data_IF_597974808110
#
_entry.id   IF_597974808110
#
_cell.length_a   1.000
_cell.length_b   1.000
_cell.length_c   1.000
_cell.angle_alpha   90.00
_cell.angle_beta   90.00
_cell.angle_gamma   90.00
#
_symmetry.space_group_name_H-M   'P 1'
#
loop_
_entity.id
_entity.type
_entity.pdbx_description
1 polymer ?
#
# COMPACT_ATOMS: atom_id res chain seq x y z
N UNK A 1 -5.02 17.33 -4.98
CA UNK A 1 -4.67 15.67 -4.36
C UNK A 1 -4.53 15.74 -2.88
N UNK A 2 -5.51 14.79 -2.40
CA UNK A 2 -5.76 13.90 -1.15
C UNK A 2 -4.19 13.87 -0.44
N UNK A 3 -4.29 14.83 0.95
CA UNK A 3 -3.52 14.76 1.67
C UNK A 3 -3.37 13.51 2.54
N UNK A 4 -2.16 12.43 2.12
CA UNK A 4 -2.59 11.62 3.05
C UNK A 4 -1.86 11.59 4.58
N UNK A 5 -1.82 10.83 5.77
CA UNK A 5 -1.06 11.23 7.33
C UNK A 5 0.27 11.00 6.78
N UNK A 6 0.67 11.47 7.88
CA UNK A 6 1.96 11.21 7.86
C UNK A 6 2.30 9.93 8.85
N UNK A 7 3.61 9.36 8.75
CA UNK A 7 3.39 8.44 9.29
C UNK A 7 4.17 8.56 10.88
N UNK A 8 4.61 7.64 11.75
CA UNK A 8 5.29 8.24 12.85
C UNK A 8 6.32 9.20 13.20
N UNK A 9 7.49 9.42 11.54
CA UNK A 9 8.30 10.15 11.47
C UNK A 9 7.88 11.59 11.29
N UNK A 10 6.19 11.68 10.94
CA UNK A 10 5.67 12.57 11.08
C UNK A 10 5.90 13.35 9.53
N UNK A 11 6.41 13.33 8.99
CA UNK A 11 6.49 13.70 7.68
C UNK A 11 5.63 13.88 6.59
N UNK A 12 5.02 14.44 6.32
CA UNK A 12 3.78 14.32 5.27
C UNK A 12 4.37 14.03 3.48
N UNK A 13 3.72 13.65 2.50
CA UNK A 13 3.74 13.35 1.62
C UNK A 13 4.31 14.90 0.58
N UNK A 14 3.26 15.93 1.14
CA UNK A 14 3.41 16.94 0.59
C UNK A 14 5.00 17.47 0.86
N UNK A 15 5.79 16.88 1.87
CA UNK A 15 7.51 17.41 2.03
C UNK A 15 7.63 16.47 0.27
N UNK A 16 7.84 15.26 0.39
CA UNK A 16 8.50 14.41 -0.50
C UNK A 16 8.00 15.04 -2.06
N UNK A 17 6.63 16.02 -2.29
CA UNK A 17 6.25 16.51 -3.53
C UNK A 17 6.84 17.89 -3.29
N UNK A 18 7.24 18.81 -2.70
CA UNK A 18 7.81 19.97 -2.76
C UNK A 18 9.42 19.39 -3.16
N UNK A 19 10.13 18.78 -2.52
CA UNK A 19 11.91 18.93 -2.16
C UNK A 19 11.75 17.27 -2.66
N UNK A 20 11.05 17.04 -3.91
CA UNK A 20 11.48 16.13 -4.88
C UNK A 20 13.31 15.38 -5.08
N UNK A 21 13.61 16.55 -5.52
CA UNK A 21 15.36 16.68 -6.21
C UNK A 21 15.98 16.31 -5.03
N UNK A 22 15.93 17.22 -3.65
CA UNK A 22 16.77 16.54 -2.64
C UNK A 22 16.44 15.40 -1.95
N UNK A 23 15.17 14.87 -2.16
CA UNK A 23 14.88 13.76 -1.47
C UNK A 23 14.54 12.14 -2.03
N UNK A 24 15.14 12.65 -3.36
CA UNK A 24 14.97 11.37 -4.28
C UNK A 24 16.43 10.91 -4.23
N UNK A 25 17.04 11.12 -4.28
CA UNK A 25 18.94 10.96 -4.05
C UNK A 25 19.39 9.74 -2.94
N UNK A 26 18.28 10.08 -1.68
CA UNK A 26 18.43 9.41 -0.50
C UNK A 26 17.42 7.94 -0.33
N UNK A 27 16.37 8.18 -1.22
CA UNK A 27 15.29 7.00 -0.91
C UNK A 27 15.75 6.44 -1.92
N UNK A 28 17.07 6.37 -2.95
CA UNK A 28 17.41 5.52 -3.94
C UNK A 28 18.93 4.79 -3.40
N UNK A 29 19.15 5.72 -2.46
CA UNK A 29 20.42 5.40 -1.39
C UNK A 29 19.86 3.97 -0.26
N UNK A 30 18.54 4.60 -0.20
CA UNK A 30 17.95 4.01 1.25
C UNK A 30 17.90 2.32 0.60
N UNK A 31 16.98 2.58 -0.60
CA UNK A 31 16.64 1.17 -1.63
C UNK A 31 17.78 0.36 -1.79
N UNK A 32 18.87 0.97 -2.49
CA UNK A 32 20.17 0.51 -2.51
C UNK A 32 20.69 -0.46 -1.43
N UNK A 33 20.92 0.28 -0.34
CA UNK A 33 21.15 -0.07 0.98
C UNK A 33 20.47 -1.06 1.70
N UNK A 34 18.61 -1.61 1.28
CA UNK A 34 17.98 -2.53 1.87
C UNK A 34 18.64 -3.73 1.14
N UNK A 35 18.43 -3.91 -0.41
CA UNK A 35 18.80 -4.84 -1.70
C UNK A 35 20.14 -5.17 -1.17
N UNK A 36 21.44 -4.58 -0.81
CA UNK A 36 22.47 -5.09 -0.40
C UNK A 36 22.59 -5.73 0.64
N UNK A 37 21.81 -4.96 1.89
CA UNK A 37 21.66 -5.93 3.21
C UNK A 37 20.73 -6.81 3.26
N UNK A 38 20.07 -7.12 2.40
CA UNK A 38 18.62 -8.13 2.09
C UNK A 38 17.83 -7.60 3.34
N UNK A 39 18.23 -6.77 4.09
CA UNK A 39 16.97 -6.03 4.92
C UNK A 39 16.55 -5.04 5.37
N UNK A 40 15.42 -4.61 5.76
CA UNK A 40 14.72 -3.47 6.13
C UNK A 40 15.03 -2.62 7.24
N UNK A 41 15.47 -1.40 7.52
CA UNK A 41 15.78 -0.84 8.68
C UNK A 41 15.04 -0.46 9.27
N UNK A 42 14.97 -0.61 10.75
CA UNK A 42 14.21 -0.90 11.83
C UNK A 42 13.60 0.71 11.95
N UNK A 43 13.62 1.42 11.70
CA UNK A 43 12.98 2.99 11.29
C UNK A 43 11.65 2.79 10.35
N UNK A 44 12.25 2.31 9.42
CA UNK A 44 11.19 2.14 8.03
C UNK A 44 9.62 1.17 8.23
N UNK A 45 10.21 0.40 9.27
CA UNK A 45 9.19 -0.59 9.63
C UNK A 45 8.52 -0.40 11.05
N UNK A 46 8.21 0.85 11.47
CA UNK A 46 7.50 1.38 12.26
C UNK A 46 6.55 1.79 11.40
N UNK A 47 5.24 1.63 12.34
CA UNK A 47 4.03 2.15 11.73
C UNK A 47 3.06 2.57 13.24
N UNK A 48 2.42 3.94 12.95
CA UNK A 48 1.45 4.09 13.94
C UNK A 48 -0.33 3.10 13.49
N UNK A 49 -0.48 2.53 14.43
CA UNK A 49 -2.16 1.93 14.33
C UNK A 49 -2.83 2.81 14.92
N UNK A 50 -3.89 2.78 13.91
CA UNK A 50 -5.04 4.13 14.41
C UNK A 50 -6.21 3.04 13.93
N UNK A 51 -7.40 2.96 14.80
CA UNK A 51 -8.88 2.61 14.82
C UNK A 51 -9.63 2.98 13.53
N UNK A 52 -10.31 2.59 12.63
CA UNK A 52 -11.01 2.85 11.70
C UNK A 52 -12.66 2.22 12.54
N UNK A 53 -14.03 2.99 13.03
CA UNK A 53 -15.01 2.12 12.85
C UNK A 53 -15.52 1.72 12.05
N UNK A 54 -16.39 0.44 11.98
CA UNK A 54 -17.30 -0.06 11.42
C UNK A 54 -18.78 0.40 11.24
N UNK A 55 -19.62 -0.39 10.71
CA UNK A 55 -21.11 -0.38 10.85
C UNK A 55 -21.08 -1.07 12.14
N UNK A 56 -22.01 -1.15 13.16
CA UNK A 56 -22.54 -1.60 14.33
C UNK A 56 -22.11 -0.85 15.79
N UNK A 57 -22.09 -1.29 17.33
CA UNK A 57 -21.85 -1.01 17.86
C UNK A 57 -20.80 -0.99 18.17
N UNK A 58 -20.31 0.20 19.10
CA UNK A 58 -18.58 0.65 19.12
C UNK A 58 -18.24 0.06 20.45
N UNK A 59 -19.04 -0.82 20.82
CA UNK A 59 -18.53 -1.86 22.12
C UNK A 59 -18.25 -3.08 21.69
N UNK A 60 -18.51 -3.42 20.46
CA UNK A 60 -18.07 -4.14 20.22
C UNK A 60 -16.23 -4.47 19.50
N UNK A 61 -15.61 -5.23 20.11
CA UNK A 61 -14.10 -4.40 19.04
C UNK A 61 -14.18 -5.35 17.52
N UNK A 62 -14.68 -5.80 16.89
CA UNK A 62 -15.06 -6.49 15.60
C UNK A 62 -15.56 -5.55 14.94
N UNK A 63 -16.17 -4.47 15.59
CA UNK A 63 -16.68 -3.40 14.64
C UNK A 63 -15.13 -2.23 14.19
N UNK A 64 -14.13 -2.68 14.57
CA UNK A 64 -12.95 -1.72 14.39
C UNK A 64 -11.98 -2.62 13.38
N UNK A 65 -11.81 -0.84 12.51
CA UNK A 65 -10.79 -1.66 11.66
C UNK A 65 -9.43 -1.32 12.07
N UNK A 66 -8.51 -2.40 12.23
CA UNK A 66 -7.17 -1.06 12.72
C UNK A 66 -6.60 -1.23 11.62
N UNK A 67 -5.90 -0.05 11.18
CA UNK A 67 -4.83 0.70 10.06
C UNK A 67 -3.90 1.19 10.62
N UNK A 68 -2.91 0.63 10.12
CA UNK A 68 -1.66 1.26 9.91
C UNK A 68 -0.92 2.02 8.90
N UNK A 69 -0.53 3.15 9.45
CA UNK A 69 -0.04 3.99 8.89
C UNK A 69 1.23 4.43 9.07
N UNK A 70 2.22 3.96 7.89
CA UNK A 70 3.66 3.74 7.52
C UNK A 70 4.23 5.23 7.15
N UNK A 71 5.63 5.24 7.44
CA UNK A 71 5.93 6.66 6.68
C UNK A 71 5.95 6.33 5.15
N UNK A 72 6.27 7.41 4.89
CA UNK A 72 6.12 7.95 3.25
C UNK A 72 7.57 7.36 2.22
N UNK A 73 8.30 7.15 2.87
CA UNK A 73 9.63 6.88 2.15
C UNK A 73 9.04 5.43 1.98
N UNK A 74 8.69 4.31 3.09
CA UNK A 74 7.91 3.31 2.83
C UNK A 74 7.08 2.84 1.58
N UNK A 75 6.19 4.23 1.58
CA UNK A 75 5.06 3.94 0.84
C UNK A 75 5.84 4.39 -0.78
N UNK A 76 6.33 4.70 -0.68
CA UNK A 76 7.32 5.10 -2.15
C UNK A 76 7.96 3.90 -2.42
N UNK A 77 8.94 3.46 -1.77
CA UNK A 77 9.61 2.55 -2.53
C UNK A 77 8.91 1.01 -2.21
N UNK A 78 7.88 0.92 -1.60
CA UNK A 78 6.68 -0.46 -1.47
C UNK A 78 5.89 0.01 -3.01
N UNK A 79 5.58 1.36 -3.51
CA UNK A 79 4.77 1.56 -4.69
C UNK A 79 5.89 1.43 -5.50
N UNK A 80 7.54 1.22 -5.96
CA UNK A 80 7.82 1.35 -6.60
C UNK A 80 8.00 -0.14 -7.15
N UNK A 81 8.45 -1.27 -6.14
CA UNK A 81 8.56 -2.72 -6.24
C UNK A 81 7.06 -3.03 -6.56
N UNK A 82 5.76 -2.50 -6.04
CA UNK A 82 4.53 -2.88 -6.56
C UNK A 82 4.61 -3.01 -8.01
N UNK A 83 4.87 -1.55 -8.58
CA UNK A 83 5.02 -1.60 -9.85
C UNK A 83 5.86 -2.70 -10.94
N UNK A 84 6.69 -3.24 -10.18
CA UNK A 84 7.64 -4.18 -11.04
C UNK A 84 7.11 -5.13 -10.93
N UNK A 85 6.71 -5.59 -9.92
CA UNK A 85 5.69 -6.83 -9.46
C UNK A 85 4.71 -7.22 -10.33
N UNK A 86 3.93 -6.19 -10.44
CA UNK A 86 2.12 -6.37 -10.78
C UNK A 86 2.31 -6.61 -11.97
N UNK A 87 3.23 -6.30 -13.64
CA UNK A 87 2.51 -6.79 -14.55
C UNK A 87 3.30 -8.25 -14.58
N UNK A 88 4.23 -9.23 -13.73
CA UNK A 88 4.15 -10.66 -13.73
C UNK A 88 3.26 -11.07 -13.12
N UNK A 89 3.31 -10.44 -12.05
CA UNK A 89 1.77 -11.10 -11.25
C UNK A 89 0.53 -10.93 -12.67
N UNK A 90 0.11 -10.06 -12.92
CA UNK A 90 -0.87 -10.00 -13.94
C UNK A 90 -0.78 -10.96 -14.83
N UNK A 91 0.00 -11.61 -15.56
CA UNK A 91 0.13 -12.17 -16.75
C UNK A 91 0.35 -14.16 -15.93
N UNK A 92 0.85 -14.41 -14.57
CA UNK A 92 0.41 -15.68 -13.74
C UNK A 92 -0.37 -16.06 -13.38
N UNK A 93 -1.09 -15.32 -13.06
CA UNK A 93 -2.83 -15.17 -11.93
C UNK A 93 -3.45 -15.28 -13.10
N UNK A 94 -4.38 -16.49 -12.91
CA UNK A 94 -5.89 -16.73 -13.95
C UNK A 94 -7.12 -15.91 -13.22
N UNK A 95 -7.54 -15.53 -14.65
CA UNK A 95 -8.49 -14.36 -14.58
C UNK A 95 -9.45 -14.24 -13.04
N UNK A 96 -9.32 -15.19 -12.29
CA UNK A 96 -10.75 -15.49 -11.22
C UNK A 96 -9.75 -14.73 -10.18
N UNK A 97 -8.70 -14.38 -9.94
CA UNK A 97 -7.75 -13.28 -9.12
C UNK A 97 -8.52 -11.69 -9.52
N UNK A 98 -9.61 -11.00 -9.15
CA UNK A 98 -9.67 -9.50 -9.58
C UNK A 98 -9.58 -8.10 -8.60
N UNK A 99 -8.82 -8.67 -6.96
CA UNK A 99 -8.06 -8.05 -6.22
C UNK A 99 -6.62 -7.23 -6.53
N UNK A 100 -6.47 -6.03 -6.76
CA UNK A 100 -5.51 -5.27 -6.50
C UNK A 100 -4.38 -5.81 -7.76
N UNK A 101 -5.30 -5.78 -8.96
CA UNK A 101 -4.46 -5.72 -10.28
C UNK A 101 -5.02 -4.54 -11.28
N UNK A 102 -3.99 -3.87 -11.81
CA UNK A 102 -4.51 -3.60 -12.50
C UNK A 102 -5.65 -4.01 -13.79
N UNK A 103 -6.84 -3.12 -14.48
CA UNK A 103 -7.62 -4.12 -15.32
C UNK A 103 -8.55 -5.18 -15.21
N UNK A 104 -8.18 -5.37 -13.50
CA UNK A 104 -9.41 -6.17 -12.84
C UNK A 104 -10.17 -5.90 -12.33
N UNK A 105 -11.38 -5.80 -12.27
CA UNK A 105 -12.44 -5.12 -10.81
C UNK A 105 -13.43 -6.33 -10.32
N UNK A 106 -13.40 -5.83 -9.37
CA UNK A 106 -14.05 -6.72 -7.98
C UNK A 106 -16.20 -6.86 -8.77
N UNK A 107 -16.04 -5.69 -9.50
CA UNK A 107 -17.42 -6.13 -9.80
C UNK A 107 -17.44 -7.25 -10.88
N UNK A 108 -16.25 -7.71 -11.57
CA UNK A 108 -16.39 -9.21 -12.46
C UNK A 108 -17.04 -10.20 -12.13
N UNK A 109 -16.76 -9.94 -10.71
CA UNK A 109 -16.78 -11.17 -9.83
C UNK A 109 -18.14 -11.69 -9.79
N UNK A 110 -19.18 -10.45 -9.47
CA UNK A 110 -21.00 -10.50 -9.64
C UNK A 110 -21.02 -10.62 -11.15
N UNK A 111 -20.42 -10.18 -12.25
CA UNK A 111 -20.84 -10.63 -13.91
C UNK A 111 -20.77 -12.29 -13.73
N UNK A 112 -19.36 -12.92 -13.59
CA UNK A 112 -18.86 -14.26 -13.70
C UNK A 112 -20.23 -15.50 -13.13
N UNK A 113 -20.86 -14.76 -12.00
CA UNK A 113 -21.71 -15.52 -11.41
C UNK A 113 -22.57 -15.51 -12.09
N UNK A 114 -23.57 -14.46 -12.56
CA UNK A 114 -24.97 -14.69 -13.20
C UNK A 114 -24.56 -15.38 -14.44
N UNK A 115 -23.48 -15.33 -15.30
CA UNK A 115 -23.20 -16.35 -16.36
C UNK A 115 -23.23 -17.67 -15.99
N UNK A 116 -22.92 -17.99 -14.59
CA UNK A 116 -22.31 -19.48 -14.60
C UNK A 116 -23.94 -20.46 -13.92
N UNK A 117 -24.53 -19.48 -13.96
CA UNK A 117 -26.36 -19.92 -13.37
C UNK A 117 -27.43 -19.97 -14.10
N UNK A 118 -27.15 -19.26 -15.14
CA UNK A 118 -27.65 -19.83 -16.49
C UNK A 118 -27.21 -20.83 -17.35
#
# INVERSE_FOLDING_TARGET
MFIKSSGPDGIGGNIFTKCLEEIVPYLVELGKSMEIRGKLPKSITKGRITLLPKKGSATDVNNWRPITVLNESYRILSGVLSGQIEPQLNAKLGKEQKGFLKGRQIGDILRNIGTAIK
#
